data_IF_516939082287
#
_entry.id   IF_516939082287
#
_cell.length_a   1.000
_cell.length_b   1.000
_cell.length_c   1.000
_cell.angle_alpha   90.00
_cell.angle_beta   90.00
_cell.angle_gamma   90.00
#
_symmetry.space_group_name_H-M   'P 1'
#
loop_
_entity.id
_entity.type
_entity.pdbx_description
1 polymer ?
#
# COMPACT_ATOMS: atom_id res chain seq x y z
N UNK A 1 -20.93 -25.00 8.57
CA UNK A 1 -20.45 -23.96 7.27
C UNK A 1 -20.59 -22.48 7.85
N UNK A 2 -18.92 -21.84 7.68
CA UNK A 2 -18.86 -20.23 7.84
C UNK A 2 -18.99 -19.36 7.19
N UNK A 3 -19.31 -18.41 6.85
CA UNK A 3 -19.40 -17.32 5.94
C UNK A 3 -18.71 -15.84 6.51
N UNK A 4 -18.56 -15.43 5.52
CA UNK A 4 -17.38 -14.07 5.87
C UNK A 4 -17.81 -13.07 4.49
N UNK A 5 -18.71 -11.95 5.54
CA UNK A 5 -18.72 -10.88 4.33
C UNK A 5 -18.14 -10.01 3.89
N UNK A 6 -17.54 -9.76 2.58
CA UNK A 6 -16.70 -8.85 2.07
C UNK A 6 -17.17 -7.90 0.73
N UNK A 7 -16.99 -6.39 0.82
CA UNK A 7 -16.60 -5.65 -0.08
C UNK A 7 -15.53 -5.84 -0.93
N UNK A 8 -15.67 -6.21 -1.98
CA UNK A 8 -14.33 -5.58 -2.80
C UNK A 8 -14.17 -4.44 -3.77
N UNK A 9 -13.25 -3.87 -3.59
CA UNK A 9 -12.62 -2.28 -4.43
C UNK A 9 -11.89 -2.40 -4.98
N UNK A 10 -11.37 -1.03 -6.13
CA UNK A 10 -10.70 -1.04 -6.92
C UNK A 10 -10.03 0.21 -6.50
N UNK A 11 -8.64 0.61 -6.28
CA UNK A 11 -8.12 1.86 -5.72
C UNK A 11 -7.22 2.02 -7.19
N UNK A 12 -7.68 3.05 -8.33
CA UNK A 12 -6.70 3.39 -9.69
C UNK A 12 -6.21 2.17 -9.62
N UNK A 13 -7.11 0.56 -10.02
CA UNK A 13 -6.39 -0.39 -10.47
C UNK A 13 -6.24 -1.62 -9.46
N UNK A 14 -5.69 -0.84 -7.93
CA UNK A 14 -5.06 -2.06 -7.61
C UNK A 14 -6.54 -2.66 -6.04
N UNK A 15 -6.80 -3.90 -6.21
CA UNK A 15 -7.94 -4.14 -5.69
C UNK A 15 -7.51 -4.61 -4.19
N UNK A 16 -8.89 -3.86 -3.18
CA UNK A 16 -8.74 -4.32 -1.84
C UNK A 16 -10.37 -4.84 -1.83
N UNK A 17 -9.94 -5.93 -0.24
CA UNK A 17 -11.10 -6.79 -0.23
C UNK A 17 -11.33 -6.46 1.29
N UNK A 18 -12.04 -5.58 1.66
CA UNK A 18 -12.63 -5.40 3.14
C UNK A 18 -13.70 -6.72 3.48
N UNK A 19 -13.35 -6.61 4.70
CA UNK A 19 -13.76 -7.86 5.70
C UNK A 19 -14.93 -7.53 6.36
N UNK A 20 -15.91 -7.12 5.98
CA UNK A 20 -16.64 -6.18 7.40
C UNK A 20 -17.89 -6.73 8.24
N UNK A 21 -18.24 -8.69 8.18
CA UNK A 21 -18.49 -9.40 9.02
C UNK A 21 -18.16 -10.74 8.78
N UNK A 22 -17.93 -11.52 9.68
CA UNK A 22 -17.45 -12.44 9.75
C UNK A 22 -15.63 -12.48 10.07
N UNK A 23 -15.10 -11.91 10.06
CA UNK A 23 -13.69 -11.83 10.93
C UNK A 23 -13.43 -12.10 12.26
N UNK A 24 -12.34 -12.86 12.34
CA UNK A 24 -11.65 -13.25 13.78
C UNK A 24 -11.91 -12.28 14.81
N UNK A 25 -12.61 -13.11 15.98
CA UNK A 25 -12.18 -12.50 17.40
C UNK A 25 -10.73 -11.95 17.80
N UNK A 26 -10.24 -10.76 17.88
CA UNK A 26 -8.93 -10.94 18.24
C UNK A 26 -9.13 -10.56 19.43
N UNK A 27 -9.79 -9.93 20.26
CA UNK A 27 -9.59 -10.09 21.65
C UNK A 27 -9.56 -8.71 21.82
N UNK A 28 -9.40 -8.48 23.34
CA UNK A 28 -9.27 -6.82 23.89
C UNK A 28 -7.19 -6.16 23.57
N UNK A 29 -6.86 -4.97 23.47
CA UNK A 29 -5.73 -4.48 23.41
C UNK A 29 -5.68 -3.80 22.40
N UNK A 30 -4.14 -3.24 22.18
CA UNK A 30 -3.74 -2.13 21.34
C UNK A 30 -3.83 -2.38 19.36
N UNK A 31 -3.82 -1.91 18.77
CA UNK A 31 -4.46 -2.31 17.42
C UNK A 31 -2.75 -3.57 17.12
N UNK A 32 -1.88 -3.46 17.96
CA UNK A 32 -0.33 -3.56 17.13
C UNK A 32 -0.46 -5.18 18.10
N UNK A 33 -1.04 -5.73 19.35
CA UNK A 33 -1.43 -6.92 20.13
C UNK A 33 -2.50 -7.69 19.37
N UNK A 34 -3.35 -6.98 18.58
CA UNK A 34 -4.46 -7.59 17.75
C UNK A 34 -4.21 -7.97 16.06
N UNK A 35 -3.00 -7.16 15.72
CA UNK A 35 -2.10 -7.56 14.39
C UNK A 35 -1.47 -8.36 14.93
N UNK A 36 -0.75 -8.50 16.20
CA UNK A 36 0.42 -9.96 16.52
C UNK A 36 -0.54 -11.43 16.60
N UNK A 37 -1.76 -11.33 17.27
CA UNK A 37 -2.60 -12.56 17.19
C UNK A 37 -3.50 -12.43 15.86
N UNK A 38 -4.07 -11.92 15.27
CA UNK A 38 -3.78 -12.06 13.83
C UNK A 38 -2.82 -13.11 13.09
N UNK A 39 -1.51 -12.49 13.20
CA UNK A 39 -0.61 -12.54 12.30
C UNK A 39 -0.46 -14.34 13.41
N UNK A 40 -0.59 -14.61 14.13
CA UNK A 40 -0.18 -15.93 14.80
C UNK A 40 -1.22 -17.07 14.98
N UNK A 41 -2.45 -16.45 15.33
CA UNK A 41 -3.55 -17.50 15.53
C UNK A 41 -4.57 -17.27 14.48
N UNK A 42 -4.69 -16.41 13.21
CA UNK A 42 -5.34 -16.42 12.40
C UNK A 42 -5.24 -16.07 11.05
N UNK A 43 -3.84 -16.78 10.59
CA UNK A 43 -2.74 -16.88 9.24
C UNK A 43 -4.02 -17.32 8.33
N UNK A 44 -3.92 -18.41 9.02
CA UNK A 44 -5.31 -19.17 8.09
C UNK A 44 -6.80 -18.67 7.25
N UNK A 45 -7.27 -17.65 8.30
CA UNK A 45 -8.12 -16.92 7.93
C UNK A 45 -7.92 -15.95 6.81
N UNK A 46 -6.39 -15.14 7.08
CA UNK A 46 -5.77 -14.33 6.66
C UNK A 46 -5.47 -14.91 4.46
N UNK A 47 -5.33 -16.06 4.59
CA UNK A 47 -5.03 -17.33 3.63
C UNK A 47 -5.97 -17.72 3.11
N UNK A 48 -7.41 -17.92 3.68
CA UNK A 48 -8.15 -18.29 3.23
C UNK A 48 -9.00 -17.42 2.40
N UNK A 49 -9.12 -15.78 2.70
CA UNK A 49 -9.91 -14.98 2.73
C UNK A 49 -9.31 -14.66 0.91
N UNK A 50 -8.39 -14.30 1.24
CA UNK A 50 -6.80 -13.54 0.04
C UNK A 50 -6.67 -14.13 -1.24
N UNK A 51 -6.53 -15.94 -0.60
CA UNK A 51 -6.11 -16.76 -1.89
C UNK A 51 -7.10 -17.37 -2.64
N UNK A 52 -6.67 -17.63 -3.76
CA UNK A 52 -7.39 -18.88 -4.47
C UNK A 52 -7.97 -20.18 -3.32
N UNK A 53 -9.12 -20.43 -3.08
CA UNK A 53 -9.97 -20.20 -4.82
C UNK A 53 -11.02 -18.77 -4.36
N UNK A 54 -10.90 -18.08 -3.22
CA UNK A 54 -11.89 -17.39 -2.67
C UNK A 54 -11.46 -15.70 -3.20
N UNK A 55 -9.92 -15.70 -3.45
CA UNK A 55 -9.57 -14.45 -3.65
C UNK A 55 -8.66 -14.69 -4.78
N UNK A 56 -7.22 -13.81 -5.02
CA UNK A 56 -6.11 -14.21 -6.03
C UNK A 56 -4.93 -13.31 -5.06
N UNK A 57 -3.62 -13.39 -5.56
CA UNK A 57 -2.39 -13.30 -5.00
C UNK A 57 -2.50 -11.43 -4.87
N UNK A 58 -3.15 -10.53 -5.61
CA UNK A 58 -3.02 -9.35 -5.80
C UNK A 58 -3.72 -8.37 -4.94
N UNK A 59 -4.47 -9.41 -4.27
CA UNK A 59 -6.13 -8.67 -3.43
C UNK A 59 -5.14 -8.43 -2.16
N UNK A 60 -5.21 -7.14 -2.13
CA UNK A 60 -5.07 -6.58 -0.31
C UNK A 60 -6.06 -6.62 0.54
N UNK A 61 -6.22 -7.79 1.19
CA UNK A 61 -7.42 -7.26 2.62
C UNK A 61 -6.92 -6.40 3.56
N UNK A 62 -8.60 -5.63 4.20
CA UNK A 62 -8.50 -5.35 5.20
C UNK A 62 -9.61 -5.52 6.65
N UNK A 63 -9.10 -6.30 7.17
CA UNK A 63 -9.64 -6.54 8.24
C UNK A 63 -10.52 -5.31 9.25
N UNK A 64 -11.58 -5.00 8.94
CA UNK A 64 -12.75 -3.61 9.96
C UNK A 64 -12.72 -4.43 10.95
N UNK A 65 -12.48 -3.17 12.21
CA UNK A 65 -12.71 -3.74 12.98
C UNK A 65 -12.66 -2.37 14.30
N UNK A 66 -13.40 -2.22 15.40
CA UNK A 66 -13.75 -1.43 16.12
C UNK A 66 -12.72 -0.64 16.66
N UNK A 67 -12.86 0.59 16.66
CA UNK A 67 -11.73 1.46 17.22
C UNK A 67 -11.15 0.94 18.57
N UNK A 68 -10.03 1.27 18.81
CA UNK A 68 -9.78 1.50 20.50
C UNK A 68 -10.06 3.15 20.87
N UNK A 69 -9.42 3.93 20.02
CA UNK A 69 -9.23 5.64 20.06
C UNK A 69 -10.95 5.91 19.84
N UNK A 70 -11.48 6.67 20.53
CA UNK A 70 -13.01 7.64 20.43
C UNK A 70 -12.89 8.05 18.91
N UNK A 71 -11.49 8.84 18.88
CA UNK A 71 -11.74 9.76 17.93
C UNK A 71 -11.36 9.07 16.23
N UNK A 72 -11.05 7.59 16.84
CA UNK A 72 -11.10 6.82 15.23
C UNK A 72 -12.66 6.60 14.71
N UNK A 73 -12.46 6.32 13.62
CA UNK A 73 -13.64 5.91 12.44
C UNK A 73 -13.48 4.17 13.29
N UNK A 74 -12.90 3.59 12.84
CA UNK A 74 -12.24 2.42 13.01
C UNK A 74 -11.04 1.99 12.69
N UNK A 75 -10.72 0.51 13.31
CA UNK A 75 -9.22 0.07 13.22
C UNK A 75 -8.93 -0.50 11.75
N UNK A 76 -8.27 -1.15 11.27
CA UNK A 76 -8.11 -1.31 10.22
C UNK A 76 -6.74 -2.46 10.28
N UNK A 77 -7.12 -4.11 10.61
CA UNK A 77 -5.00 -4.84 9.62
C UNK A 77 -5.58 -4.61 8.03
N UNK A 78 -4.33 -4.38 7.62
CA UNK A 78 -4.04 -4.29 6.10
C UNK A 78 -3.39 -6.16 5.99
N UNK A 79 -3.57 -7.07 4.98
CA UNK A 79 -3.26 -7.72 4.55
C UNK A 79 -2.75 -8.44 3.45
N UNK A 80 -1.74 -9.44 2.89
CA UNK A 80 -1.99 -9.61 1.48
C UNK A 80 -1.26 -11.15 1.52
N UNK A 81 -1.31 -11.46 0.76
CA UNK A 81 -1.08 -13.58 0.01
C UNK A 81 0.18 -13.43 1.11
N UNK A 82 0.89 -12.80 1.50
CA UNK A 82 2.07 -13.05 2.27
C UNK A 82 2.12 -12.90 3.74
N UNK A 83 1.15 -11.64 4.43
CA UNK A 83 1.53 -11.44 5.58
C UNK A 83 0.55 -10.34 5.68
N UNK A 84 1.12 -9.56 7.07
CA UNK A 84 0.39 -8.39 7.51
C UNK A 84 1.15 -7.35 6.83
N UNK A 85 0.35 -5.86 6.68
CA UNK A 85 0.73 -4.90 5.94
C UNK A 85 1.07 -3.67 7.03
N UNK A 86 1.65 -2.70 7.13
CA UNK A 86 1.90 -1.76 8.49
C UNK A 86 1.21 -0.47 7.82
N UNK A 87 0.98 -0.40 6.96
CA UNK A 87 -0.50 0.96 6.16
C UNK A 87 -0.20 0.45 5.00
N UNK A 88 -1.47 0.79 3.94
CA UNK A 88 -1.59 0.34 2.51
C UNK A 88 -2.21 2.21 2.20
N UNK A 89 -1.54 2.47 1.57
CA UNK A 89 -2.21 3.78 1.20
C UNK A 89 -3.48 3.90 0.02
N UNK A 90 -3.41 2.33 -0.97
CA UNK A 90 -4.97 2.23 -2.12
C UNK A 90 -5.79 1.29 -1.35
N UNK A 91 -5.79 0.59 -0.10
CA UNK A 91 -6.21 -0.25 1.34
C UNK A 91 -7.07 1.13 1.99
N UNK A 92 -6.71 1.88 2.25
CA UNK A 92 -7.32 3.36 3.08
C UNK A 92 -8.22 3.91 2.13
N UNK A 93 -7.84 4.13 0.65
CA UNK A 93 -8.86 4.79 -0.01
C UNK A 93 -10.11 4.10 -0.53
N UNK A 94 -9.67 2.63 -0.44
CA UNK A 94 -11.06 2.10 -0.53
C UNK A 94 -11.82 1.36 0.27
N UNK A 95 -11.16 1.56 1.79
CA UNK A 95 -11.94 1.35 2.67
C UNK A 95 -12.32 2.37 2.91
N UNK A 96 -12.18 3.89 3.04
CA UNK A 96 -13.19 4.86 3.28
C UNK A 96 -14.48 5.04 2.09
N UNK A 97 -14.20 4.57 0.74
CA UNK A 97 -15.34 4.70 -0.11
C UNK A 97 -15.78 3.23 0.43
N UNK A 98 -15.01 1.50 0.21
CA UNK A 98 -16.51 1.46 1.09
C UNK A 98 -17.55 1.28 2.41
N UNK A 99 -16.88 2.10 3.63
CA UNK A 99 -17.32 2.99 4.13
C UNK A 99 -18.84 3.84 3.91
N UNK A 100 -18.11 5.06 2.68
CA UNK A 100 -19.43 5.84 2.66
C UNK A 100 -20.44 4.39 1.78
N UNK A 101 -19.98 3.76 0.49
CA UNK A 101 -20.87 2.88 0.35
C UNK A 101 -22.21 1.73 1.00
N UNK A 102 -21.40 1.71 2.22
CA UNK A 102 -22.29 1.46 3.54
C UNK A 102 -23.04 1.96 4.73
N UNK A 103 -23.17 3.37 3.86
CA UNK A 103 -23.22 4.60 4.71
C UNK A 103 -22.99 4.78 6.07
N UNK A 104 -21.81 4.44 6.24
CA UNK A 104 -21.14 4.48 7.71
C UNK A 104 -20.43 6.29 7.83
N UNK A 105 -20.00 6.67 6.80
CA UNK A 105 -19.26 7.92 6.66
C UNK A 105 -20.12 8.75 5.46
N UNK A 106 -20.24 10.30 5.90
CA UNK A 106 -20.12 11.09 4.97
C UNK A 106 -18.47 12.07 4.66
N UNK A 107 -18.70 12.90 3.56
CA UNK A 107 -17.74 13.08 2.56
C UNK A 107 -16.90 14.24 4.20
N UNK A 108 -15.95 14.49 4.94
CA UNK A 108 -15.63 14.67 5.49
C UNK A 108 -13.82 14.06 5.88
N UNK A 109 -13.32 14.70 7.10
CA UNK A 109 -11.97 14.01 7.64
C UNK A 109 -12.13 12.96 8.52
N UNK A 110 -11.76 11.88 8.74
CA UNK A 110 -11.37 10.81 9.22
C UNK A 110 -10.59 10.34 9.83
N UNK A 111 -10.53 9.74 11.23
CA UNK A 111 -9.09 9.32 11.98
C UNK A 111 -9.46 7.54 11.59
N UNK A 112 -8.37 6.90 11.19
CA UNK A 112 -8.38 5.32 11.00
C UNK A 112 -7.15 4.71 11.76
N UNK A 113 -7.20 3.35 12.66
CA UNK A 113 -5.88 3.25 12.87
C UNK A 113 -5.44 2.40 12.56
N UNK A 114 -4.24 1.77 12.35
CA UNK A 114 -3.29 1.37 11.75
C UNK A 114 -2.67 0.09 12.13
N UNK A 115 -1.85 -0.59 12.50
CA UNK A 115 -0.56 -1.01 13.05
C UNK A 115 0.68 0.02 12.96
N UNK A 116 0.64 0.68 11.56
CA UNK A 116 1.68 1.94 11.91
C UNK A 116 1.45 2.88 12.18
N UNK A 117 0.03 3.50 12.79
CA UNK A 117 -0.21 4.58 13.49
C UNK A 117 -1.72 4.65 13.34
N UNK A 118 -2.16 6.02 13.52
CA UNK A 118 -3.31 6.64 12.85
C UNK A 118 -2.93 7.25 11.85
N UNK A 119 -3.68 7.48 10.98
CA UNK A 119 -4.10 8.46 9.50
C UNK A 119 -4.79 9.02 9.42
N UNK A 120 -5.14 9.94 8.64
CA UNK A 120 -6.12 10.88 8.67
C UNK A 120 -6.54 10.29 7.01
N UNK A 121 -7.72 10.30 6.92
CA UNK A 121 -8.21 10.07 5.40
C UNK A 121 -9.81 11.08 5.42
N UNK A 122 -10.01 12.15 3.69
CA UNK A 122 -10.93 12.86 3.66
C UNK A 122 -11.45 12.43 2.83
N UNK A 123 -12.71 11.80 2.71
CA UNK A 123 -13.47 11.54 1.67
C UNK A 123 -14.02 13.09 0.83
N UNK A 124 -14.34 13.29 -0.04
CA UNK A 124 -14.25 14.53 -0.68
C UNK A 124 -15.84 14.03 -1.68
N UNK A 125 -16.27 15.36 -1.70
CA UNK A 125 -17.63 15.18 -2.65
C UNK A 125 -17.71 14.71 -4.06
N UNK A 126 -16.63 14.21 -4.80
CA UNK A 126 -16.35 13.96 -5.77
C UNK A 126 -16.13 12.37 -6.14
N UNK A 127 -16.12 11.73 -4.89
CA UNK A 127 -15.86 10.25 -4.98
C UNK A 127 -14.12 10.21 -4.56
N UNK A 128 -13.10 11.06 -4.49
CA UNK A 128 -11.82 11.06 -4.11
C UNK A 128 -11.37 10.77 -2.48
N UNK A 129 -10.60 10.32 -2.66
CA UNK A 129 -10.49 10.30 -0.94
C UNK A 129 -8.75 10.72 -0.67
N UNK A 130 -8.06 11.53 0.24
CA UNK A 130 -7.11 11.87 0.07
C UNK A 130 -6.66 10.97 1.44
N UNK A 131 -5.54 10.42 1.78
CA UNK A 131 -4.79 9.98 3.21
C UNK A 131 -3.46 10.90 3.10
N UNK A 132 -3.34 12.01 4.51
CA UNK A 132 -2.24 11.78 5.12
C UNK A 132 -1.69 10.46 5.76
N UNK A 133 -0.57 9.81 4.97
CA UNK A 133 0.22 9.03 5.39
C UNK A 133 1.16 9.00 6.29
N UNK A 134 1.47 7.91 7.05
CA UNK A 134 2.51 8.26 8.45
C UNK A 134 3.95 9.36 7.90
N UNK A 135 4.45 9.44 8.87
CA UNK A 135 5.74 10.55 8.58
C UNK A 135 6.77 9.41 7.87
N UNK A 136 7.21 10.17 6.62
CA UNK A 136 7.84 9.42 5.46
C UNK A 136 9.31 10.22 5.52
N UNK A 137 10.19 9.30 5.54
CA UNK A 137 11.81 10.18 4.87
C UNK A 137 12.55 9.28 4.46
N UNK A 138 13.65 9.68 4.10
CA UNK A 138 15.08 9.26 3.02
C UNK A 138 15.73 8.99 4.00
N UNK A 139 16.39 7.63 4.30
CA UNK A 139 17.69 7.38 5.22
C UNK A 139 18.40 7.24 4.20
N UNK A 140 18.89 6.65 3.14
CA UNK A 140 19.95 6.50 2.30
C UNK A 140 19.58 7.04 0.88
N UNK A 141 20.49 7.98 0.33
CA UNK A 141 20.72 8.51 -0.72
C UNK A 141 21.84 7.93 -1.67
N UNK A 142 21.34 7.36 -2.86
CA UNK A 142 22.16 7.20 -3.53
C UNK A 142 23.30 5.72 -3.72
N UNK A 143 22.46 5.10 -2.75
CA UNK A 143 23.08 3.63 -2.74
C UNK A 143 23.82 2.91 -3.63
N UNK A 144 24.89 2.37 -3.85
CA UNK A 144 25.07 1.81 -5.19
C UNK A 144 25.01 0.07 -4.55
N UNK A 145 24.33 -0.46 -5.19
CA UNK A 145 24.09 -2.04 -5.75
C UNK A 145 24.32 -2.20 -6.46
N UNK A 146 25.73 -3.67 -6.28
CA UNK A 146 25.86 -4.54 -7.15
C UNK A 146 24.67 -5.70 -7.41
N UNK A 147 24.57 -5.88 -8.24
CA UNK A 147 23.73 -6.68 -9.18
C UNK A 147 23.53 -8.08 -9.79
N UNK A 148 23.53 -9.03 -10.10
CA UNK A 148 24.16 -9.92 -11.14
C UNK A 148 24.93 -9.55 -12.43
N UNK A 149 25.59 -10.26 -12.61
CA UNK A 149 26.83 -9.76 -14.26
C UNK A 149 27.74 -8.26 -13.87
N UNK A 150 27.60 -8.57 -12.49
CA UNK A 150 28.40 -7.51 -12.15
C UNK A 150 27.75 -6.12 -12.75
N UNK A 151 26.77 -5.57 -12.83
CA UNK A 151 25.96 -4.72 -12.77
C UNK A 151 25.49 -3.92 -11.90
N UNK A 152 25.99 -2.51 -11.88
CA UNK A 152 25.61 -1.73 -11.08
C UNK A 152 24.50 -0.78 -10.83
N UNK A 153 23.89 -0.63 -10.15
CA UNK A 153 22.82 0.29 -10.08
C UNK A 153 22.43 1.04 -8.76
N UNK A 154 21.83 2.86 -9.02
CA UNK A 154 21.87 3.19 -7.46
C UNK A 154 20.08 3.72 -7.48
N UNK A 155 20.36 3.57 -6.52
CA UNK A 155 18.89 4.18 -5.90
C UNK A 155 19.02 4.48 -4.48
N UNK A 156 17.52 5.16 -3.90
CA UNK A 156 17.85 5.62 -2.61
C UNK A 156 16.83 4.17 -1.45
N UNK A 157 17.24 4.13 0.00
CA UNK A 157 16.26 3.58 0.60
C UNK A 157 15.78 4.67 1.53
N UNK A 158 14.43 4.64 1.58
CA UNK A 158 13.12 5.17 1.89
C UNK A 158 11.96 4.46 2.16
N UNK A 159 11.58 5.32 3.39
CA UNK A 159 10.54 4.89 4.24
C UNK A 159 9.38 5.56 3.92
N UNK A 160 8.25 5.48 3.58
CA UNK A 160 7.09 5.88 2.92
C UNK A 160 5.72 4.94 4.06
N UNK A 161 5.87 4.65 4.87
CA UNK A 161 4.82 3.24 5.67
C UNK A 161 5.57 1.60 5.57
N UNK A 162 6.18 1.59 4.52
CA UNK A 162 6.90 0.57 3.99
C UNK A 162 8.43 0.80 3.71
N UNK A 163 9.50 -0.02 3.47
CA UNK A 163 10.57 0.01 3.28
C UNK A 163 10.72 -0.25 1.37
N UNK A 164 11.23 0.69 0.73
CA UNK A 164 11.39 1.30 -0.45
C UNK A 164 12.85 0.88 -0.58
N UNK A 165 13.51 0.88 -2.06
CA UNK A 165 14.38 0.81 -3.04
C UNK A 165 13.73 1.53 -4.14
N UNK A 166 14.09 2.87 -4.88
CA UNK A 166 13.67 3.71 -4.90
C UNK A 166 15.25 4.11 -6.37
N UNK A 167 14.33 3.59 -7.51
CA UNK A 167 15.75 3.22 -8.83
C UNK A 167 15.24 3.91 -9.39
N UNK A 168 15.82 4.81 -10.62
CA UNK A 168 16.28 5.29 -11.84
C UNK A 168 16.95 5.14 -13.27
N UNK A 169 18.23 4.30 -12.81
CA UNK A 169 18.82 3.92 -13.61
C UNK A 169 19.32 2.32 -14.29
N UNK A 170 17.88 2.34 -14.03
CA UNK A 170 17.37 0.47 -13.82
C UNK A 170 17.70 -0.16 -15.82
N UNK A 171 17.52 0.87 -16.18
CA UNK A 171 17.68 0.51 -18.07
C UNK A 171 16.35 0.24 -18.67
N UNK A 172 15.34 -0.18 -18.37
CA UNK A 172 13.92 -0.96 -19.26
C UNK A 172 12.70 0.45 -18.99
N UNK A 173 12.24 -0.31 -20.21
CA UNK A 173 11.13 0.86 -20.35
C UNK A 173 9.81 0.22 -19.40
N UNK A 174 9.04 1.04 -18.84
CA UNK A 174 8.26 0.82 -17.84
C UNK A 174 6.94 0.66 -18.64
N UNK A 175 6.73 -0.77 -19.25
CA UNK A 175 5.45 -0.90 -20.14
C UNK A 175 4.64 -2.08 -19.68
N UNK A 176 3.30 -2.47 -19.69
CA UNK A 176 2.97 -3.43 -19.08
C UNK A 176 3.22 -4.53 -20.03
N UNK A 177 3.76 -4.76 -21.03
CA UNK A 177 3.91 -5.85 -22.41
C UNK A 177 5.50 -6.63 -21.62
N UNK A 178 6.26 -5.54 -21.03
CA UNK A 178 7.63 -5.77 -20.66
C UNK A 178 7.44 -6.31 -18.54
N UNK A 179 5.95 -6.34 -18.39
CA UNK A 179 5.89 -6.72 -16.53
C UNK A 179 6.66 -7.78 -16.45
N UNK A 180 6.63 -8.79 -17.02
CA UNK A 180 7.37 -9.57 -16.69
C UNK A 180 8.81 -9.74 -16.52
N UNK A 181 9.88 -8.96 -17.15
CA UNK A 181 11.11 -9.06 -17.46
C UNK A 181 11.18 -7.83 -16.10
N UNK A 182 10.79 -6.78 -15.95
CA UNK A 182 10.26 -5.73 -14.68
C UNK A 182 10.24 -6.38 -13.25
N UNK A 183 9.20 -7.71 -12.98
CA UNK A 183 8.99 -8.32 -11.86
C UNK A 183 10.20 -8.85 -11.87
N UNK A 184 11.24 -9.70 -12.62
CA UNK A 184 11.93 -10.35 -12.65
C UNK A 184 13.49 -9.53 -12.26
N UNK A 185 13.65 -8.79 -12.55
CA UNK A 185 14.42 -7.78 -12.36
C UNK A 185 14.44 -7.09 -10.88
N UNK A 186 13.36 -7.10 -10.81
CA UNK A 186 12.98 -5.92 -9.23
C UNK A 186 13.06 -7.18 -7.99
N UNK A 187 13.05 -8.39 -8.70
CA UNK A 187 13.37 -9.43 -7.59
C UNK A 187 14.89 -10.13 -7.47
N UNK A 188 15.30 -9.88 -8.24
CA UNK A 188 16.71 -9.63 -8.10
C UNK A 188 17.28 -9.00 -7.51
N UNK A 189 17.05 -7.13 -7.64
CA UNK A 189 17.33 -6.17 -6.84
C UNK A 189 17.15 -6.44 -5.53
N UNK A 190 16.22 -7.06 -4.90
CA UNK A 190 15.36 -7.13 -3.54
C UNK A 190 16.22 -8.24 -3.31
N UNK A 191 16.46 -9.48 -3.47
CA UNK A 191 17.54 -10.51 -2.94
C UNK A 191 19.01 -9.91 -3.04
N UNK A 192 19.65 -9.00 -3.81
CA UNK A 192 20.84 -8.20 -3.51
C UNK A 192 21.19 -7.42 -2.88
N UNK A 193 19.62 -6.96 -2.53
CA UNK A 193 19.83 -5.61 -1.17
C UNK A 193 19.26 -6.73 0.17
N UNK A 194 18.84 -7.70 0.31
CA UNK A 194 18.91 -8.80 1.73
C UNK A 194 20.20 -8.83 1.67
N UNK A 195 20.98 -9.70 0.22
CA UNK A 195 22.32 -10.41 0.76
C UNK A 195 23.02 -8.92 1.27
N UNK A 196 22.85 -7.98 0.47
CA UNK A 196 23.76 -6.40 0.79
C UNK A 196 23.78 -6.30 2.58
N UNK A 197 22.77 -6.71 3.16
CA UNK A 197 22.34 -6.55 5.06
C UNK A 197 21.60 -5.48 4.89
N UNK A 198 20.48 -5.33 3.65
CA UNK A 198 19.01 -4.30 3.88
C UNK A 198 18.13 -5.65 3.63
N UNK A 199 17.93 -6.55 4.63
CA UNK A 199 16.59 -6.97 4.32
C UNK A 199 15.18 -6.63 5.01
N UNK A 200 15.18 -5.19 5.42
CA UNK A 200 14.00 -4.78 5.58
C UNK A 200 13.39 -4.58 4.48
N UNK A 201 13.71 -3.86 3.41
CA UNK A 201 13.32 -3.14 1.96
C UNK A 201 13.15 -4.27 1.23
N UNK A 202 11.81 -4.14 1.11
CA UNK A 202 10.95 -5.50 0.82
C UNK A 202 10.27 -4.79 -0.68
N UNK A 203 10.06 -3.41 -0.90
CA UNK A 203 9.42 -3.00 -1.68
C UNK A 203 10.61 -2.36 -3.12
N UNK A 204 10.41 -2.57 -4.09
CA UNK A 204 11.79 -1.88 -5.39
C UNK A 204 10.58 -0.95 -6.24
N UNK A 205 10.75 0.19 -6.30
CA UNK A 205 10.39 0.71 -7.17
C UNK A 205 11.10 1.44 -8.15
N UNK A 206 10.33 1.44 -9.17
CA UNK A 206 11.31 1.70 -10.29
C UNK A 206 10.66 2.88 -11.26
N UNK A 207 11.76 4.33 -11.31
CA UNK A 207 11.41 5.11 -12.09
C UNK A 207 11.39 5.82 -13.45
N UNK A 208 10.92 6.22 -14.27
CA UNK A 208 10.95 6.25 -15.67
C UNK A 208 10.09 8.04 -15.71
N UNK A 209 10.79 8.61 -17.11
CA UNK A 209 9.79 9.72 -17.67
C UNK A 209 8.43 9.08 -17.47
N UNK A 210 6.98 10.20 -17.24
CA UNK A 210 5.83 9.78 -17.71
C UNK A 210 5.36 9.50 -19.17
N UNK A 211 4.41 8.56 -19.29
CA UNK A 211 3.40 8.62 -20.29
C UNK A 211 2.86 10.07 -20.67
N UNK A 212 2.26 10.66 -20.12
CA UNK A 212 1.19 11.73 -20.63
C UNK A 212 2.11 12.99 -19.88
N UNK A 213 1.96 14.42 -20.30
CA UNK A 213 2.39 15.36 -20.26
C UNK A 213 1.72 15.91 -18.72
N UNK A 214 0.95 15.12 -17.85
CA UNK A 214 0.27 15.65 -16.80
C UNK A 214 1.12 15.31 -15.75
N UNK A 215 1.63 14.04 -15.86
CA UNK A 215 2.09 13.36 -14.97
C UNK A 215 3.42 13.52 -14.59
N UNK A 216 4.49 14.25 -13.61
CA UNK A 216 6.03 13.94 -13.34
C UNK A 216 6.47 12.96 -13.28
N UNK A 217 6.29 11.45 -13.17
CA UNK A 217 6.76 10.53 -13.50
C UNK A 217 6.26 9.26 -13.28
N UNK A 218 6.40 8.44 -13.90
CA UNK A 218 5.69 6.47 -13.72
C UNK A 218 6.72 6.10 -12.84
N UNK A 219 5.90 4.80 -12.59
CA UNK A 219 6.25 3.99 -11.90
C UNK A 219 6.11 2.60 -11.70
N UNK A 220 6.72 1.83 -11.61
CA UNK A 220 6.38 0.20 -11.65
C UNK A 220 7.08 -0.39 -9.99
N UNK A 221 6.07 -0.99 -9.16
CA UNK A 221 6.32 -1.54 -7.92
C UNK A 221 6.02 -2.73 -7.72
N UNK A 222 7.18 -3.47 -7.17
CA UNK A 222 7.38 -4.84 -7.25
C UNK A 222 7.00 -4.71 -5.41
N UNK A 223 6.00 -5.77 -5.28
CA UNK A 223 5.11 -5.80 -3.78
C UNK A 223 5.99 -6.90 -3.20
N UNK A 224 5.83 -7.25 -1.56
CA UNK A 224 6.55 -8.55 -1.15
C UNK A 224 6.27 -9.52 -1.54
N UNK A 225 5.14 -9.82 -1.98
CA UNK A 225 4.69 -10.91 -2.17
C UNK A 225 4.57 -11.27 -3.81
N UNK A 226 5.56 -10.31 -4.33
CA UNK A 226 6.54 -10.96 -6.08
C UNK A 226 5.37 -10.61 -7.00
N UNK A 227 4.20 -9.64 -6.53
CA UNK A 227 3.22 -9.39 -7.56
C UNK A 227 3.81 -7.77 -7.66
N UNK A 228 2.97 -6.38 -8.82
CA UNK A 228 3.41 -5.70 -8.81
C UNK A 228 1.88 -4.64 -8.51
N UNK A 229 2.06 -3.54 -8.13
CA UNK A 229 0.85 -2.86 -7.80
C UNK A 229 0.54 -2.27 -9.37
N UNK A 230 -0.77 -1.99 -9.36
CA UNK A 230 -1.40 -1.50 -10.87
C UNK A 230 -1.65 -0.02 -10.34
N UNK A 231 -1.84 0.42 -9.44
CA UNK A 231 -2.01 2.04 -9.14
C UNK A 231 -0.85 2.35 -9.04
N UNK A 232 -0.35 4.08 -8.81
CA UNK A 232 0.86 4.46 -8.50
C UNK A 232 1.46 4.17 -7.20
N UNK A 233 0.99 3.35 -6.16
CA UNK A 233 2.03 2.38 -5.27
C UNK A 233 1.38 4.25 -3.98
N UNK A 234 0.75 4.01 -3.05
CA UNK A 234 0.83 5.33 -1.87
C UNK A 234 1.88 5.19 -1.35
N UNK A 235 2.00 4.08 -0.81
CA UNK A 235 3.11 4.54 0.39
C UNK A 235 4.84 4.56 -0.37
N UNK A 236 5.08 4.08 -1.90
CA UNK A 236 6.15 4.16 -2.64
C UNK A 236 6.14 5.99 -3.12
N UNK A 237 4.81 6.18 -3.43
CA UNK A 237 5.00 7.68 -3.81
C UNK A 237 5.21 8.58 -2.44
N UNK A 238 4.85 8.43 -1.79
CA UNK A 238 4.93 8.99 -0.02
C UNK A 238 6.71 8.93 -0.04
N UNK A 239 7.11 7.73 -0.14
CA UNK A 239 8.56 7.70 0.08
C UNK A 239 9.47 8.11 -1.22
N UNK A 240 8.98 8.58 -2.62
CA UNK A 240 9.52 9.12 -3.71
C UNK A 240 9.28 11.33 -2.82
N UNK A 241 8.54 11.07 -2.35
CA UNK A 241 7.82 12.30 -1.99
C UNK A 241 9.06 12.62 -0.88
N UNK A 242 9.30 12.18 0.33
CA UNK A 242 10.63 12.38 1.04
C UNK A 242 11.63 12.51 0.26
N UNK A 243 12.39 11.65 -0.83
CA UNK A 243 13.67 12.09 -1.25
C UNK A 243 13.57 12.70 -2.11
N UNK A 244 12.18 13.86 -2.56
CA UNK A 244 12.23 14.62 -3.59
C UNK A 244 12.36 16.30 -2.96
N UNK A 245 12.01 15.82 -1.43
CA UNK A 245 11.93 16.75 -0.33
C UNK A 245 13.07 17.01 -0.05
N UNK A 246 14.00 16.48 0.38
CA UNK A 246 15.14 16.41 0.75
C UNK A 246 16.27 16.98 -0.09
N UNK A 247 15.95 16.26 -1.61
CA UNK A 247 16.67 17.27 -2.37
C UNK A 247 16.38 18.50 -3.04
N UNK A 248 15.33 19.11 -2.06
CA UNK A 248 14.64 20.52 -2.55
C UNK A 248 14.27 20.83 -3.43
N UNK A 249 13.80 19.37 -4.77
CA UNK A 249 13.01 19.62 -5.85
C UNK A 249 11.88 19.31 -5.75
N UNK A 250 11.05 19.17 -4.39
CA UNK A 250 9.58 19.70 -4.30
C UNK A 250 9.26 20.32 -3.26
N UNK A 251 8.62 21.08 -2.86
CA UNK A 251 8.51 22.20 -2.04
C UNK A 251 7.02 21.66 -1.36
N UNK A 252 7.14 22.00 0.12
CA UNK A 252 5.68 21.76 0.75
C UNK A 252 4.63 21.97 0.22
N UNK A 253 3.12 21.42 -0.11
CA UNK A 253 2.20 21.72 -0.75
C UNK A 253 2.20 21.78 -2.05
N UNK A 254 3.36 21.51 -2.37
CA UNK A 254 3.23 21.55 -4.44
C UNK A 254 2.92 20.17 -4.78
N UNK A 255 1.96 19.96 -5.67
CA UNK A 255 1.39 18.95 -6.48
C UNK A 255 2.36 17.80 -7.05
N UNK A 256 2.95 16.55 -7.14
CA UNK A 256 3.28 15.72 -8.26
C UNK A 256 2.26 14.73 -8.39
N UNK A 257 2.05 14.61 -9.80
CA UNK A 257 1.34 13.85 -10.52
C UNK A 257 2.36 12.29 -10.89
N UNK A 258 1.90 11.03 -9.85
CA UNK A 258 2.67 9.87 -9.84
C UNK A 258 1.89 9.43 -10.60
N UNK A 259 1.96 8.53 -11.91
CA UNK A 259 1.48 7.56 -12.89
C UNK A 259 1.87 6.26 -12.59
N UNK A 260 1.45 4.95 -12.74
CA UNK A 260 1.56 3.56 -12.94
C UNK A 260 1.87 3.63 -13.97
N UNK A 261 2.57 2.14 -13.80
CA UNK A 261 2.50 1.31 -15.23
C UNK A 261 1.43 1.22 -16.11
N UNK A 262 -0.19 1.13 -15.30
CA UNK A 262 -0.95 0.54 -16.17
C UNK A 262 -1.82 2.62 -16.56
N UNK A 263 -1.33 3.74 -16.32
CA UNK A 263 -1.72 4.75 -16.44
C UNK A 263 -2.23 4.82 -15.80
N UNK A 264 -2.70 4.61 -14.41
CA UNK A 264 -3.43 5.48 -13.54
C UNK A 264 -2.74 6.36 -12.88
N UNK A 265 -3.14 7.32 -12.05
CA UNK A 265 -2.48 8.28 -11.86
C UNK A 265 -3.00 8.67 -9.78
N UNK A 266 -2.13 8.97 -9.00
CA UNK A 266 -2.37 9.89 -7.33
C UNK A 266 -1.79 11.18 -7.92
N UNK A 267 -2.49 11.53 -7.48
CA UNK A 267 -2.13 13.39 -7.04
C UNK A 267 -1.17 13.36 -5.40
N UNK A 268 -0.84 13.57 -5.46
CA UNK A 268 0.44 13.65 -4.19
C UNK A 268 0.84 15.31 -3.67
N UNK A 269 1.42 15.79 -2.49
CA UNK A 269 1.83 16.59 -1.93
C UNK A 269 2.37 16.35 -0.81
N UNK A 270 3.05 16.93 0.00
CA UNK A 270 3.48 16.86 1.65
C UNK A 270 3.18 18.19 2.36
N UNK A 271 2.97 17.84 3.78
CA UNK A 271 3.85 18.83 4.46
C UNK A 271 4.68 18.59 5.34
N UNK A 272 5.43 19.44 5.87
CA UNK A 272 6.26 19.64 7.03
C UNK A 272 6.29 18.55 8.43
N UNK A 273 6.81 17.47 8.90
CA UNK A 273 6.37 17.02 10.08
C UNK A 273 6.65 18.30 11.40
N UNK A 274 5.90 18.66 12.26
CA UNK A 274 5.98 19.46 12.91
C UNK A 274 6.58 19.32 14.01
N UNK A 275 6.72 17.49 14.42
CA UNK A 275 7.82 16.88 15.07
C UNK A 275 9.04 16.71 14.76
N UNK A 276 9.37 16.83 13.55
CA UNK A 276 10.73 16.04 12.90
C UNK A 276 10.80 16.72 11.77
N UNK A 277 12.37 18.09 11.42
CA UNK A 277 12.46 18.57 10.17
C UNK A 277 12.77 17.78 9.70
N UNK A 278 13.36 16.28 9.67
CA UNK A 278 13.99 15.38 8.31
C UNK A 278 13.21 14.22 8.19
N UNK A 279 11.64 14.73 8.48
CA UNK A 279 10.37 13.79 8.15
C UNK A 279 9.11 14.74 7.17
N UNK A 280 8.51 13.94 6.47
CA UNK A 280 7.33 14.91 5.60
C UNK A 280 6.16 13.75 5.85
N UNK A 281 5.07 14.53 6.01
CA UNK A 281 3.80 14.10 6.34
C UNK A 281 3.01 14.10 4.63
N UNK A 282 3.06 12.86 3.57
CA UNK A 282 2.28 13.16 2.46
C UNK A 282 1.12 12.95 2.28
N UNK A 283 0.61 13.21 1.62
CA UNK A 283 -0.79 13.50 1.14
C UNK A 283 -0.92 12.64 -0.42
N UNK A 284 -1.69 12.00 -0.12
CA UNK A 284 -1.88 10.99 -1.00
C UNK A 284 -3.37 11.00 -1.46
N UNK A 285 -3.64 11.51 -2.83
CA UNK A 285 -5.36 11.56 -3.49
C UNK A 285 -5.49 10.59 -4.70
N UNK A 286 -6.59 9.77 -4.52
CA UNK A 286 -6.82 9.10 -5.51
C UNK A 286 -8.16 8.62 -5.79
N UNK A 287 -8.63 8.06 -6.56
CA UNK A 287 -10.20 7.70 -6.44
C UNK A 287 -10.53 5.89 -6.22
N UNK A 288 -11.24 5.22 -5.63
CA UNK A 288 -11.76 3.73 -5.66
C UNK A 288 -13.22 3.58 -5.85
N UNK A 289 -13.50 2.68 -6.30
CA UNK A 289 -15.20 2.08 -7.08
C UNK A 289 -15.03 0.83 -6.81
N UNK A 290 -16.27 0.68 -6.12
CA UNK A 290 -17.22 -0.76 -5.75
C UNK A 290 -16.86 -1.49 -6.92
N UNK A 291 -16.50 -2.85 -6.93
CA UNK A 291 -16.80 -3.82 -7.99
C UNK A 291 -17.50 -5.05 -7.32
N UNK A 292 -17.83 -5.30 -6.22
CA UNK A 292 -18.90 -6.44 -5.45
C UNK A 292 -19.04 -6.31 -4.07
N UNK A 293 -19.91 -7.12 -3.39
CA UNK A 293 -20.79 -7.36 -2.66
C UNK A 293 -20.56 -9.00 -2.53
N UNK A 294 -19.55 -9.48 -1.28
CA UNK A 294 -19.63 -11.01 -1.32
C UNK A 294 -19.95 -11.46 -0.41
N UNK A 295 -20.67 -12.68 -0.38
CA UNK A 295 -20.32 -13.33 0.85
C UNK A 295 -19.66 -14.90 0.68
N UNK A 296 -18.05 -14.84 0.60
CA UNK A 296 -17.43 -15.87 1.27
C UNK A 296 -18.02 -17.35 2.35
N UNK A 297 -17.92 -18.53 1.38
CA UNK A 297 -18.55 -19.81 2.27
C UNK A 297 -17.12 -20.37 2.52
N UNK A 298 -16.94 -20.96 3.95
CA UNK A 298 -16.45 -22.02 4.46
C UNK A 298 -16.82 -23.37 4.72
N UNK A 299 -16.40 -24.13 4.11
CA UNK A 299 -17.29 -25.76 4.76
C UNK A 299 -16.07 -26.60 5.17
N UNK A 300 -16.23 -27.11 6.27
CA UNK A 300 -15.26 -27.86 6.96
C UNK A 300 -14.77 -28.78 6.25
N UNK A 301 -15.64 -29.27 5.48
CA UNK A 301 -15.14 -30.28 4.35
C UNK A 301 -14.61 -29.95 3.47
N UNK A 302 -14.17 -28.68 2.62
CA UNK A 302 -13.54 -28.12 1.89
C UNK A 302 -11.81 -28.33 2.14
N UNK A 303 -11.22 -28.83 1.28
CA UNK A 303 -9.58 -28.79 1.66
C UNK A 303 -8.76 -27.57 1.70
N UNK A 304 -9.61 -26.85 1.06
CA UNK A 304 -8.82 -25.42 0.97
C UNK A 304 -9.54 -24.30 1.98
N UNK A 305 -10.62 -24.92 2.42
CA UNK A 305 -11.49 -23.82 3.81
C UNK A 305 -10.33 -23.66 4.99
N UNK A 306 -11.23 -22.82 6.11
CA UNK A 306 -10.18 -22.82 7.42
C UNK A 306 -10.76 -23.28 8.15
#
# INVERSE_FOLDING_TARGET
MKTVQVIDSHTEGDPTRVVVVGGPELGEGSISEKCDRFVTEFDHFRSAVINEPRGSEILVGALLMEPQSKECLCSVIFFNNVGVLGMCGHGTIGLMITLAHLGRIQPGRHMVETPAGIVEAELHTDHSVTVWNVPSFCEIKNLSLEISEGKTIHGDISWGGNWFFLCEDHGFELLLSNQKELTDFTIEVRNALHDAGYPKVDHIELFSPPSSDYADSRNFVLCPGGVYDRSPCGTGTSAKLACLAEEGKLKPGQTWIQESITGTTFQASYEEDPRNKNRIIPKIRGKAFITAETTLFFDEQDPLGF
#
